data_IF_686083610697
#
_entry.id   IF_686083610697
#
_cell.length_a   1.000
_cell.length_b   1.000
_cell.length_c   1.000
_cell.angle_alpha   90.00
_cell.angle_beta   90.00
_cell.angle_gamma   90.00
#
_symmetry.space_group_name_H-M   'P 1'
#
loop_
_entity.id
_entity.type
_entity.pdbx_description
1 polymer ?
#
# COMPACT_ATOMS: atom_id res chain seq x y z
N UNK A 1 -22.53 21.91 -10.59
CA UNK A 1 -21.24 21.31 -10.04
C UNK A 1 -20.29 22.27 -9.47
N UNK A 2 -20.30 22.89 -8.60
CA UNK A 2 -19.57 23.65 -7.66
C UNK A 2 -17.82 23.02 -8.22
N UNK A 3 -17.25 24.19 -8.97
CA UNK A 3 -15.66 23.70 -9.40
C UNK A 3 -14.74 23.97 -8.21
N UNK A 4 -14.41 22.91 -7.63
CA UNK A 4 -12.84 22.88 -6.73
C UNK A 4 -11.91 24.29 -7.17
N UNK A 5 -11.17 25.00 -6.58
CA UNK A 5 -10.41 25.85 -7.18
C UNK A 5 -9.39 25.22 -7.32
N UNK A 6 -8.71 25.47 -8.91
CA UNK A 6 -7.64 24.41 -9.47
C UNK A 6 -7.70 22.81 -9.91
N UNK A 7 -9.29 22.71 -9.81
CA UNK A 7 -9.30 21.32 -10.49
C UNK A 7 -8.62 20.94 -11.86
N UNK A 8 -8.79 22.54 -12.82
CA UNK A 8 -8.14 22.16 -13.71
C UNK A 8 -6.49 21.83 -13.60
N UNK A 9 -5.70 21.79 -12.53
CA UNK A 9 -4.37 21.11 -12.43
C UNK A 9 -4.63 19.68 -12.01
N UNK A 10 -5.89 19.16 -11.32
CA UNK A 10 -6.10 17.56 -10.91
C UNK A 10 -6.26 17.06 -12.01
N UNK A 11 -5.73 15.24 -11.60
CA UNK A 11 -6.13 14.44 -12.60
C UNK A 11 -6.87 13.39 -12.08
N UNK A 12 -7.85 13.11 -12.25
CA UNK A 12 -9.10 11.62 -11.99
C UNK A 12 -8.09 10.31 -12.07
N UNK A 13 -7.76 9.84 -11.50
CA UNK A 13 -7.53 8.45 -11.66
C UNK A 13 -8.45 7.01 -10.88
N UNK A 14 -8.71 6.27 -12.09
CA UNK A 14 -9.74 5.20 -11.84
C UNK A 14 -8.51 4.61 -10.82
N UNK A 15 -9.17 3.98 -9.29
CA UNK A 15 -8.24 3.35 -8.22
C UNK A 15 -8.88 2.21 -7.51
N UNK A 16 -8.10 1.11 -7.13
CA UNK A 16 -8.98 0.54 -6.00
C UNK A 16 -8.51 1.42 -4.55
N UNK A 17 -9.44 1.89 -4.30
CA UNK A 17 -9.56 3.00 -2.97
C UNK A 17 -9.51 1.76 -1.52
N UNK A 18 -10.67 0.93 -1.39
CA UNK A 18 -10.72 0.00 -0.63
C UNK A 18 -10.64 -1.09 -0.81
N UNK A 19 -9.50 -1.49 -0.41
CA UNK A 19 -8.26 -2.86 -0.46
C UNK A 19 -8.96 -3.56 0.06
N UNK A 20 -8.62 -4.92 -0.12
CA UNK A 20 -9.13 -5.92 0.75
C UNK A 20 -8.42 -6.94 1.91
N UNK A 21 -8.64 -7.31 3.10
CA UNK A 21 -7.82 -7.21 3.94
C UNK A 21 -6.89 -8.29 3.94
N UNK A 22 -7.44 -9.68 2.69
CA UNK A 22 -6.45 -10.50 2.43
C UNK A 22 -6.58 -10.54 0.87
N UNK A 23 -5.51 -9.75 0.09
CA UNK A 23 -5.79 -9.89 -1.46
C UNK A 23 -6.02 -11.53 -1.82
N UNK A 24 -6.04 -12.18 -1.44
CA UNK A 24 -6.27 -13.97 -2.06
C UNK A 24 -8.02 -14.10 -2.21
N UNK A 25 -8.63 -13.25 -1.17
CA UNK A 25 -9.87 -13.24 -1.40
C UNK A 25 -10.55 -11.98 -2.82
N UNK A 26 -9.86 -11.35 -2.85
CA UNK A 26 -10.11 -10.75 -3.70
C UNK A 26 -9.70 -11.80 -5.17
N UNK A 27 -8.31 -12.44 -5.38
CA UNK A 27 -8.26 -12.84 -6.44
C UNK A 27 -9.53 -13.87 -6.25
N UNK A 28 -9.75 -14.82 -5.26
CA UNK A 28 -11.28 -15.94 -5.82
C UNK A 28 -12.41 -14.88 -5.94
N UNK A 29 -12.52 -13.63 -5.90
CA UNK A 29 -13.68 -13.34 -5.99
C UNK A 29 -13.37 -12.35 -7.78
N UNK A 30 -12.63 -12.01 -8.07
CA UNK A 30 -12.36 -11.05 -9.13
C UNK A 30 -10.90 -11.43 -9.56
N UNK A 31 -10.28 -11.94 -10.18
CA UNK A 31 -9.13 -11.89 -11.23
C UNK A 31 -8.55 -10.87 -11.48
N UNK A 32 -9.65 -10.10 -12.15
CA UNK A 32 -9.49 -8.74 -13.39
C UNK A 32 -9.01 -7.57 -12.17
N UNK A 33 -9.71 -7.61 -11.27
CA UNK A 33 -9.66 -6.53 -10.22
C UNK A 33 -7.81 -7.22 -9.25
N UNK A 34 -8.18 -8.04 -9.03
CA UNK A 34 -6.53 -8.66 -8.05
C UNK A 34 -5.42 -8.31 -9.23
N UNK A 35 -4.98 -8.68 -10.60
CA UNK A 35 -4.68 -8.05 -11.35
C UNK A 35 -4.02 -6.90 -11.62
N UNK A 36 -5.37 -5.54 -11.28
CA UNK A 36 -5.21 -4.10 -11.37
C UNK A 36 -4.98 -3.63 -10.10
N UNK A 37 -5.09 -4.68 -9.15
CA UNK A 37 -4.45 -4.22 -7.47
C UNK A 37 -2.87 -4.02 -7.63
N UNK A 38 -2.45 -5.13 -8.24
CA UNK A 38 -0.70 -5.51 -8.08
C UNK A 38 -0.47 -4.41 -8.95
N UNK A 39 -1.15 -4.27 -10.16
CA UNK A 39 -0.29 -3.29 -11.13
C UNK A 39 -0.21 -1.71 -10.43
N UNK A 40 -1.37 -1.87 -9.85
CA UNK A 40 -1.30 0.05 -9.15
C UNK A 40 -0.79 0.08 -7.64
N UNK A 41 -0.25 -1.30 -6.92
CA UNK A 41 0.30 -1.71 -5.96
C UNK A 41 2.31 -1.49 -6.43
N UNK A 42 2.56 -1.66 -7.45
CA UNK A 42 3.66 -1.75 -8.15
C UNK A 42 4.17 -0.10 -8.34
N UNK A 43 2.97 0.55 -9.11
CA UNK A 43 2.98 1.96 -9.19
C UNK A 43 3.27 3.03 -8.03
N UNK A 44 2.30 2.47 -7.38
CA UNK A 44 2.52 2.76 -5.42
C UNK A 44 3.75 3.08 -4.90
N UNK A 45 4.35 1.98 -4.84
CA UNK A 45 6.37 1.47 -4.11
C UNK A 45 6.65 2.41 -4.84
N UNK A 46 6.85 2.15 -6.25
CA UNK A 46 7.78 3.14 -7.34
C UNK A 46 7.33 4.87 -6.65
N UNK A 47 6.43 4.75 -6.62
CA UNK A 47 5.92 6.51 -6.73
C UNK A 47 6.22 6.80 -5.10
N UNK A 48 6.41 5.91 -4.12
CA UNK A 48 6.71 6.56 -2.93
C UNK A 48 5.43 6.77 -1.78
N UNK A 49 4.24 6.49 -2.60
CA UNK A 49 2.74 6.76 -1.70
C UNK A 49 2.74 5.83 -0.31
N UNK A 50 3.66 5.07 -0.11
CA UNK A 50 3.77 4.39 1.42
C UNK A 50 4.78 5.17 2.48
N UNK A 51 4.81 6.40 1.77
CA UNK A 51 6.32 7.32 2.45
C UNK A 51 7.41 6.70 3.13
N UNK A 52 7.68 7.07 4.63
CA UNK A 52 8.92 6.34 5.45
C UNK A 52 8.48 5.00 5.64
N UNK A 53 6.89 4.68 5.84
CA UNK A 53 6.69 3.18 5.96
C UNK A 53 7.42 2.02 5.60
N UNK A 54 7.34 2.42 4.16
CA UNK A 54 8.24 1.65 2.96
C UNK A 54 9.94 1.50 3.17
N UNK A 55 10.27 0.45 4.16
CA UNK A 55 11.77 0.56 4.42
C UNK A 55 12.28 0.31 2.78
N UNK A 56 13.33 0.93 2.66
CA UNK A 56 14.80 -0.18 1.74
C UNK A 56 14.47 -1.22 1.72
N UNK A 57 14.51 -2.28 2.59
CA UNK A 57 14.78 -3.64 2.98
C UNK A 57 13.30 -4.47 2.07
N UNK A 58 12.47 -4.20 2.06
CA UNK A 58 11.01 -4.32 1.71
C UNK A 58 10.95 -3.69 0.21
N UNK A 59 11.01 -2.61 0.06
CA UNK A 59 11.01 -2.12 -0.97
C UNK A 59 12.38 -3.00 -2.16
N UNK A 60 13.05 -3.34 -2.07
CA UNK A 60 14.08 -4.31 -2.65
C UNK A 60 14.03 -5.51 -3.01
N UNK A 61 12.81 -6.25 -1.82
CA UNK A 61 12.35 -7.09 -1.67
C UNK A 61 10.94 -7.57 -3.26
N UNK A 62 10.42 -6.31 -3.11
CA UNK A 62 9.30 -5.94 -3.57
C UNK A 62 9.65 -5.99 -5.06
N UNK A 63 10.59 -5.18 -5.28
CA UNK A 63 11.36 -5.36 -6.38
C UNK A 63 11.65 -6.51 -7.39
N UNK A 64 12.52 -7.43 -6.54
CA UNK A 64 13.00 -8.83 -6.79
C UNK A 64 11.89 -10.06 -6.94
N UNK A 65 10.83 -9.10 -6.23
CA UNK A 65 9.47 -10.16 -6.90
C UNK A 65 9.46 -9.75 -8.49
N UNK A 66 8.95 -7.99 -8.39
CA UNK A 66 8.28 -7.52 -9.24
C UNK A 66 8.84 -7.78 -10.71
N UNK A 67 10.26 -8.13 -10.58
CA UNK A 67 11.41 -8.55 -11.54
C UNK A 67 11.61 -9.79 -12.12
N UNK A 68 11.18 -10.94 -10.77
CA UNK A 68 10.97 -12.35 -11.79
C UNK A 68 9.35 -12.66 -11.93
N UNK A 69 8.34 -11.35 -11.65
CA UNK A 69 7.01 -11.49 -12.36
C UNK A 69 7.26 -11.14 -13.86
N UNK A 70 7.72 -10.30 -14.18
CA UNK A 70 8.14 -9.80 -15.26
C UNK A 70 8.85 -10.23 -16.33
N UNK A 71 10.08 -11.02 -15.95
CA UNK A 71 10.60 -12.49 -16.16
C UNK A 71 9.82 -13.53 -17.13
N UNK A 72 9.08 -13.88 -15.83
CA UNK A 72 8.28 -15.46 -15.68
C UNK A 72 7.23 -15.33 -17.22
N UNK A 73 6.66 -13.76 -17.31
CA UNK A 73 5.68 -13.85 -17.94
C UNK A 73 6.34 -13.28 -19.26
N UNK A 74 7.28 -12.70 -19.51
CA UNK A 74 7.76 -12.16 -20.62
C UNK A 74 8.38 -13.18 -21.43
N UNK A 75 9.05 -14.43 -20.81
CA UNK A 75 10.35 -15.17 -21.07
C UNK A 75 10.04 -16.38 -20.88
N UNK A 76 9.06 -16.85 -20.39
CA UNK A 76 8.87 -18.23 -19.14
C UNK A 76 10.27 -18.79 -19.24
N UNK A 77 10.94 -17.78 -18.68
CA UNK A 77 12.29 -18.40 -17.72
C UNK A 77 11.76 -18.16 -16.67
N UNK A 78 12.61 -18.88 -15.70
CA UNK A 78 12.86 -18.48 -14.02
C UNK A 78 13.75 -17.94 -13.41
N UNK A 79 14.81 -18.26 -14.59
CA UNK A 79 16.38 -17.81 -14.05
C UNK A 79 16.42 -16.14 -14.72
N UNK A 80 16.54 -15.34 -13.37
CA UNK A 80 16.51 -13.83 -13.37
C UNK A 80 17.62 -13.68 -13.83
N UNK A 81 18.44 -12.52 -14.86
CA UNK A 81 19.36 -12.10 -15.02
C UNK A 81 19.12 -10.57 -15.11
N UNK A 82 19.79 -9.80 -13.64
CA UNK A 82 19.94 -8.60 -13.76
C UNK A 82 20.65 -7.42 -14.92
N UNK A 83 21.18 -7.97 -15.13
CA UNK A 83 22.28 -7.28 -16.63
C UNK A 83 20.88 -7.42 -17.62
N UNK A 84 19.77 -8.23 -17.92
CA UNK A 84 18.60 -8.40 -18.96
C UNK A 84 17.75 -7.28 -18.13
N UNK A 85 17.12 -7.39 -16.94
CA UNK A 85 16.17 -6.70 -16.28
C UNK A 85 16.77 -4.96 -16.84
N UNK A 86 17.81 -4.66 -16.43
CA UNK A 86 18.77 -3.47 -16.83
C UNK A 86 18.81 -2.83 -17.87
N UNK A 87 18.90 -3.75 -19.33
CA UNK A 87 18.81 -3.35 -20.31
C UNK A 87 17.33 -3.73 -20.77
N UNK A 88 16.16 -4.04 -20.71
CA UNK A 88 15.02 -4.19 -21.28
C UNK A 88 13.81 -3.36 -20.28
N UNK A 89 14.36 -2.71 -19.13
CA UNK A 89 12.86 -2.09 -18.27
C UNK A 89 13.81 -0.95 -17.26
N UNK A 90 15.36 -0.99 -17.43
CA UNK A 90 15.90 -0.63 -16.34
C UNK A 90 15.62 -0.75 -14.99
N UNK A 91 16.54 -0.44 -13.99
CA UNK A 91 16.22 -0.39 -12.83
C UNK A 91 15.18 0.61 -11.97
N UNK A 92 15.00 1.61 -12.30
CA UNK A 92 14.35 2.60 -11.94
C UNK A 92 12.79 2.43 -12.35
N UNK A 93 12.46 1.62 -13.14
CA UNK A 93 11.13 0.93 -13.14
C UNK A 93 10.48 0.14 -11.95
N UNK A 94 11.74 -0.78 -11.21
CA UNK A 94 10.94 -1.16 -9.99
C UNK A 94 11.52 -0.80 -8.95
N UNK A 95 12.63 0.40 -8.67
CA UNK A 95 12.73 0.72 -7.19
C UNK A 95 12.42 2.34 -7.09
N UNK A 96 12.00 2.71 -6.29
CA UNK A 96 11.65 3.82 -5.28
C UNK A 96 13.37 4.99 -5.60
N UNK A 97 13.31 6.48 -6.12
CA UNK A 97 14.16 7.30 -6.34
C UNK A 97 14.66 7.44 -5.00
N UNK A 98 14.18 7.38 -3.58
CA UNK A 98 14.88 7.78 -2.50
C UNK A 98 16.35 6.02 -2.70
N UNK A 99 15.90 5.03 -2.54
CA UNK A 99 16.71 4.10 -2.77
C UNK A 99 17.98 4.28 -3.62
N UNK A 100 17.60 4.69 -5.45
CA UNK A 100 18.66 4.75 -6.25
C UNK A 100 19.58 5.53 -5.70
N UNK A 101 19.06 7.04 -4.97
CA UNK A 101 19.77 8.14 -4.68
C UNK A 101 20.52 7.59 -3.08
N UNK A 102 20.08 6.64 -2.64
CA UNK A 102 20.43 6.94 -1.08
C UNK A 102 21.80 5.54 -1.48
N UNK A 103 21.58 4.62 -1.70
CA UNK A 103 22.13 3.31 -1.51
C UNK A 103 23.05 2.97 -3.21
N UNK A 104 24.40 2.68 -3.31
CA UNK A 104 25.56 2.96 -4.26
C UNK A 104 24.75 1.26 -4.86
N UNK A 105 24.44 1.84 -6.20
CA UNK A 105 24.36 1.00 -7.53
C UNK A 105 24.50 -0.54 -7.23
N UNK A 106 25.61 -0.67 -6.96
CA UNK A 106 26.61 -2.12 -6.73
C UNK A 106 25.86 -2.41 -5.17
N UNK A 107 25.98 -2.17 -4.41
CA UNK A 107 25.11 -2.70 -3.27
C UNK A 107 23.42 -2.84 -3.33
N UNK A 108 22.68 -2.16 -4.30
CA UNK A 108 21.41 -2.48 -4.63
C UNK A 108 21.51 -3.96 -5.83
N UNK A 109 22.23 -4.08 -6.58
CA UNK A 109 22.71 -5.21 -7.54
C UNK A 109 22.66 -6.54 -6.86
N UNK A 110 23.59 -6.43 -5.70
CA UNK A 110 23.92 -7.41 -4.84
C UNK A 110 22.69 -7.70 -4.00
N UNK A 111 22.12 -6.92 -3.28
CA UNK A 111 21.42 -7.05 -2.50
C UNK A 111 19.86 -7.70 -3.15
N UNK A 112 19.20 -7.29 -4.74
CA UNK A 112 18.61 -7.79 -5.30
C UNK A 112 18.70 -9.35 -5.94
N UNK A 113 20.34 -9.32 -6.31
CA UNK A 113 20.53 -10.69 -6.76
C UNK A 113 20.39 -12.13 -6.06
N UNK A 114 20.66 -11.25 -4.35
CA UNK A 114 20.37 -12.18 -3.09
C UNK A 114 18.88 -12.50 -3.18
N UNK A 115 17.97 -11.75 -3.38
CA UNK A 115 16.62 -11.65 -2.83
C UNK A 115 16.13 -12.15 -4.08
N UNK A 116 16.31 -11.89 -5.16
CA UNK A 116 15.93 -13.20 -6.34
C UNK A 116 15.99 -14.43 -6.30
N UNK A 117 17.01 -14.79 -5.44
CA UNK A 117 17.34 -16.08 -5.80
C UNK A 117 16.35 -17.04 -4.06
N UNK A 118 16.16 -15.79 -3.51
CA UNK A 118 15.46 -16.21 -1.74
C UNK A 118 14.33 -16.46 -2.42
N UNK A 119 13.40 -15.55 -3.39
CA UNK A 119 12.52 -15.81 -3.67
C UNK A 119 11.54 -17.29 -4.01
N UNK A 120 12.93 -18.48 -4.50
CA UNK A 120 12.47 -19.76 -4.42
C UNK A 120 12.03 -20.50 -3.37
N UNK A 121 12.50 -19.97 -2.26
CA UNK A 121 12.15 -20.01 -0.65
C UNK A 121 10.35 -19.72 -0.25
N UNK A 122 9.91 -19.31 -1.61
CA UNK A 122 8.57 -18.86 -1.22
C UNK A 122 7.70 -19.71 -1.56
N UNK A 123 7.68 -21.01 -1.82
CA UNK A 123 7.03 -21.96 -2.18
C UNK A 123 8.03 -23.50 -1.50
N UNK A 124 7.24 -24.50 -1.44
CA UNK A 124 7.84 -26.14 -0.95
C UNK A 124 9.30 -26.43 -1.27
N UNK A 125 9.90 -26.38 -1.30
CA UNK A 125 10.74 -27.57 -2.29
C UNK A 125 10.73 -28.46 -3.23
N UNK A 126 11.10 -28.15 -4.28
CA UNK A 126 10.79 -29.18 -5.36
C UNK A 126 9.43 -28.28 -6.05
N UNK A 127 8.82 -27.41 -5.70
CA UNK A 127 7.63 -26.67 -6.38
C UNK A 127 8.21 -25.55 -6.77
N UNK A 128 8.05 -24.93 -8.26
CA UNK A 128 8.02 -23.65 -8.73
C UNK A 128 7.21 -22.12 -8.41
N UNK A 129 7.90 -21.32 -8.23
CA UNK A 129 6.82 -20.34 -7.83
C UNK A 129 6.18 -19.90 -8.95
N UNK A 130 4.63 -19.52 -9.19
CA UNK A 130 4.16 -18.86 -10.44
C UNK A 130 4.35 -17.77 -9.97
N UNK A 131 4.26 -16.82 -11.39
CA UNK A 131 4.11 -15.05 -11.65
C UNK A 131 2.51 -15.07 -10.70
N UNK A 132 1.97 -16.07 -10.84
CA UNK A 132 0.42 -15.57 -9.74
C UNK A 132 0.70 -15.49 -8.39
N UNK A 133 1.43 -16.43 -7.53
CA UNK A 133 1.75 -17.20 -6.31
C UNK A 133 2.70 -15.42 -6.37
N UNK A 134 3.72 -15.33 -6.96
CA UNK A 134 4.45 -13.91 -6.57
C UNK A 134 3.89 -12.96 -6.11
N UNK A 135 2.80 -12.48 -7.59
CA UNK A 135 1.82 -11.62 -7.07
C UNK A 135 1.09 -11.27 -5.82
N UNK A 136 0.65 -12.11 -5.61
CA UNK A 136 0.09 -12.68 -4.45
C UNK A 136 1.16 -12.22 -3.11
N UNK A 137 2.29 -12.95 -2.98
CA UNK A 137 3.37 -12.39 -2.13
C UNK A 137 3.74 -11.18 -2.03
N UNK A 138 3.50 -10.74 -3.51
CA UNK A 138 4.12 -8.64 -3.10
C UNK A 138 2.70 -8.13 -2.49
N UNK A 139 1.76 -8.72 -2.57
CA UNK A 139 0.32 -7.35 -2.29
C UNK A 139 0.21 -8.09 -0.58
N UNK A 140 0.64 -9.32 -0.13
CA UNK A 140 0.77 -9.95 1.26
C UNK A 140 2.01 -8.62 1.62
N UNK A 141 2.73 -8.95 1.58
CA UNK A 141 4.38 -7.49 2.01
C UNK A 141 3.13 -6.65 2.11
N UNK A 142 2.78 -6.20 0.99
CA UNK A 142 2.45 -4.80 1.08
C UNK A 142 1.26 -4.45 2.19
N UNK A 143 0.39 -5.64 2.07
CA UNK A 143 -0.80 -5.74 3.34
C UNK A 143 -0.54 -5.43 4.94
N UNK A 144 0.83 -5.60 5.46
CA UNK A 144 1.29 -5.25 6.61
C UNK A 144 1.70 -4.01 6.72
N UNK A 145 1.41 -3.36 5.81
CA UNK A 145 1.42 -1.51 5.96
C UNK A 145 0.38 -1.22 6.88
N UNK A 146 0.24 0.20 7.41
CA UNK A 146 -0.60 0.57 8.18
C UNK A 146 -1.39 1.12 6.68
N UNK A 147 -0.38 2.04 5.78
CA UNK A 147 -1.04 2.76 4.84
C UNK A 147 -1.48 1.98 3.47
N UNK A 148 -0.99 0.63 3.71
CA UNK A 148 -1.76 -0.38 2.28
C UNK A 148 -3.52 -0.27 2.36
N UNK A 149 -4.00 0.84 1.73
CA UNK A 149 -5.52 1.06 1.73
C UNK A 149 -5.59 1.42 3.09
N UNK A 150 -4.91 2.42 3.88
CA UNK A 150 -4.95 3.08 4.92
C UNK A 150 -4.79 4.79 4.42
N UNK A 151 -5.58 5.80 5.37
CA UNK A 151 -5.03 7.17 5.01
C UNK A 151 -5.24 7.82 5.80
N UNK A 152 -4.39 8.59 6.56
CA UNK A 152 -4.11 9.05 7.72
C UNK A 152 -4.51 11.11 7.14
N UNK A 153 -5.22 10.97 8.74
CA UNK A 153 -6.26 12.48 8.70
C UNK A 153 -5.70 13.20 9.81
N UNK A 154 -5.59 14.14 9.69
CA UNK A 154 -5.42 15.51 10.91
C UNK A 154 -6.87 16.03 11.38
N UNK A 155 -7.20 15.86 12.58
CA UNK A 155 -8.66 16.27 12.72
C UNK A 155 -8.67 16.77 14.45
N UNK A 156 -9.74 17.16 14.48
CA UNK A 156 -10.06 17.71 15.70
C UNK A 156 -11.15 16.92 16.48
N UNK A 157 -10.82 16.52 17.49
CA UNK A 157 -11.52 15.88 18.36
C UNK A 157 -12.10 16.10 19.27
N UNK A 158 -13.82 16.64 19.08
CA UNK A 158 -15.02 16.82 20.44
C UNK A 158 -14.83 16.25 21.18
N UNK A 159 -14.73 16.31 22.67
CA UNK A 159 -15.39 15.58 23.84
C UNK A 159 -15.74 16.01 24.48
N UNK A 160 -17.10 16.52 24.92
CA UNK A 160 -17.35 16.97 26.16
C UNK A 160 -17.49 18.21 26.44
N UNK A 161 -17.16 19.01 25.13
CA UNK A 161 -17.03 20.49 25.16
C UNK A 161 -15.20 20.81 25.35
N UNK A 162 -14.38 19.52 25.07
CA UNK A 162 -12.64 20.08 24.69
C UNK A 162 -12.52 19.51 23.59
N UNK A 163 -11.66 20.31 22.96
CA UNK A 163 -10.95 20.51 21.56
C UNK A 163 -9.80 19.72 21.80
N UNK A 164 -9.37 18.69 20.97
CA UNK A 164 -7.81 17.98 20.67
C UNK A 164 -7.63 17.88 19.62
N UNK A 165 -6.27 18.39 19.18
CA UNK A 165 -6.23 17.65 17.36
C UNK A 165 -5.31 16.35 17.92
N UNK A 166 -6.00 15.62 16.93
CA UNK A 166 -5.76 13.88 16.77
C UNK A 166 -5.61 13.61 15.71
N UNK A 167 -4.87 12.59 15.41
CA UNK A 167 -4.54 12.23 14.24
C UNK A 167 -4.86 10.27 13.67
N UNK A 168 -5.60 10.88 12.86
CA UNK A 168 -6.69 9.62 12.34
C UNK A 168 -6.34 8.73 11.74
N UNK A 169 -6.26 7.26 11.96
CA UNK A 169 -5.90 6.53 10.52
C UNK A 169 -7.11 5.39 10.39
N UNK A 170 -7.62 5.85 9.19
CA UNK A 170 -8.53 4.75 8.41
C UNK A 170 -8.01 3.94 7.88
N UNK A 171 -8.25 2.78 8.01
CA UNK A 171 -7.69 1.57 7.18
C UNK A 171 -8.71 0.09 7.34
N UNK A 172 -8.40 -0.85 6.43
CA UNK A 172 -8.93 -1.89 6.09
C UNK A 172 -8.59 -2.82 7.55
N UNK A 173 -7.79 -2.60 8.18
CA UNK A 173 -7.11 -3.51 9.52
C UNK A 173 -7.20 -2.66 10.59
N UNK A 174 -7.59 -1.16 10.63
CA UNK A 174 -7.98 -0.50 12.02
C UNK A 174 -8.79 0.07 11.95
N UNK A 175 -10.09 -0.08 11.20
CA UNK A 175 -11.09 0.96 11.35
C UNK A 175 -10.94 1.80 11.31
N UNK A 176 -11.51 3.05 12.07
CA UNK A 176 -10.98 4.03 12.13
C UNK A 176 -10.28 4.42 13.73
N UNK A 177 -9.41 4.31 13.72
CA UNK A 177 -8.82 4.54 14.70
C UNK A 177 -7.51 6.02 14.84
N UNK A 178 -7.42 6.43 16.39
CA UNK A 178 -6.84 7.44 16.46
C UNK A 178 -4.93 6.93 16.52
N UNK A 179 -4.25 7.38 16.45
CA UNK A 179 -2.83 7.16 16.07
C UNK A 179 -2.08 7.58 17.24
N UNK A 180 -1.99 7.09 18.66
CA UNK A 180 -1.63 7.92 19.98
C UNK A 180 0.20 8.35 20.05
N UNK A 181 0.93 7.27 18.99
CA UNK A 181 2.16 7.35 19.12
C UNK A 181 2.60 6.84 17.53
N UNK A 182 3.18 7.78 17.05
CA UNK A 182 3.72 6.95 15.56
C UNK A 182 5.00 6.26 15.73
N UNK A 183 6.03 6.30 17.12
CA UNK A 183 7.22 6.04 17.07
C UNK A 183 6.48 4.34 17.56
N UNK A 184 5.99 3.93 18.44
CA UNK A 184 5.59 2.65 19.35
C UNK A 184 4.65 2.64 18.20
N UNK A 185 4.36 2.79 17.00
CA UNK A 185 2.41 2.35 16.55
C UNK A 185 1.69 1.93 17.14
N UNK A 186 1.29 2.36 18.08
CA UNK A 186 0.35 2.49 19.02
C UNK A 186 -0.72 3.35 18.58
N UNK A 187 -1.89 2.69 18.37
CA UNK A 187 -3.06 3.04 17.43
C UNK A 187 -4.32 2.30 18.68
N UNK A 188 -5.56 3.76 18.92
CA UNK A 188 -6.32 3.04 19.92
C UNK A 188 -7.60 3.25 18.42
N UNK A 189 -8.48 1.43 18.67
CA UNK A 189 -9.50 1.92 17.74
C UNK A 189 -10.82 3.19 18.54
N UNK A 190 -11.42 3.74 17.41
CA UNK A 190 -12.15 4.19 17.55
C UNK A 190 -13.86 3.84 17.90
N UNK A 191 -13.70 3.38 15.98
CA UNK A 191 -15.01 2.20 15.29
C UNK A 191 -14.18 1.68 15.07
N UNK A 192 -14.71 -0.02 15.02
CA UNK A 192 -15.04 -0.62 13.32
C UNK A 192 -15.76 -0.44 12.27
N UNK A 193 -15.51 -0.68 11.63
CA UNK A 193 -16.27 -0.23 10.33
C UNK A 193 -17.90 -1.41 10.51
N UNK A 194 -18.01 -2.03 11.14
CA UNK A 194 -19.32 -2.69 11.33
C UNK A 194 -19.60 -2.19 12.26
N UNK A 195 -19.50 -1.35 13.28
CA UNK A 195 -20.34 -0.61 14.57
C UNK A 195 -20.98 0.77 13.82
N UNK A 196 -20.32 1.79 12.59
CA UNK A 196 -20.51 2.59 12.31
C UNK A 196 -21.68 2.70 11.61
N UNK A 197 -22.97 2.90 12.37
CA UNK A 197 -24.00 3.23 11.76
C UNK A 197 -24.61 4.30 10.53
N UNK A 198 -23.88 5.14 10.77
CA UNK A 198 -23.95 6.67 9.81
C UNK A 198 -23.14 7.89 10.61
N UNK A 199 -22.62 8.31 9.19
CA UNK A 199 -21.70 9.51 9.10
C UNK A 199 -22.56 10.55 8.42
N UNK A 200 -22.15 12.14 9.25
CA UNK A 200 -22.79 13.16 9.02
C UNK A 200 -21.61 14.12 9.19
N UNK A 201 -22.56 15.15 8.30
CA UNK A 201 -21.04 16.25 7.73
C UNK A 201 -22.05 17.38 7.97
N UNK A 202 -21.15 18.57 8.86
CA UNK A 202 -22.03 19.83 8.69
C UNK A 202 -20.81 20.93 8.17
N UNK A 203 -20.85 22.05 7.33
CA UNK A 203 -20.34 22.93 7.40
C UNK A 203 -20.42 23.46 8.33
N UNK A 204 -18.64 24.12 8.70
CA UNK A 204 -19.01 25.05 10.06
C UNK A 204 -18.30 26.68 9.31
N UNK A 205 -17.34 26.61 8.26
CA UNK A 205 -16.94 27.47 7.98
C UNK A 205 -16.54 27.18 6.76
N UNK A 206 -15.66 28.05 6.02
CA UNK A 206 -15.33 27.92 4.11
C UNK A 206 -14.55 26.37 3.99
N UNK A 207 -13.85 26.49 5.30
CA UNK A 207 -12.53 25.07 5.10
C UNK A 207 -12.93 24.22 6.20
N UNK A 208 -13.97 24.48 7.05
CA UNK A 208 -13.86 23.16 7.96
C UNK A 208 -15.44 22.62 7.95
N UNK A 209 -15.44 21.24 7.94
CA UNK A 209 -16.25 20.33 7.98
C UNK A 209 -16.26 19.56 9.02
N UNK A 210 -17.45 19.39 10.31
CA UNK A 210 -17.88 18.64 11.67
C UNK A 210 -17.70 17.52 10.65
N UNK A 211 -18.03 16.14 11.44
CA UNK A 211 -17.70 15.13 10.94
C UNK A 211 -18.43 14.29 12.14
N UNK A 212 -19.93 13.76 11.87
CA UNK A 212 -20.49 13.32 13.25
C UNK A 212 -20.61 11.56 12.65
N UNK A 213 -20.03 10.73 14.12
CA UNK A 213 -19.85 9.67 13.71
C UNK A 213 -20.82 8.64 14.49
N UNK A 214 -21.60 7.78 14.17
CA UNK A 214 -23.09 7.39 15.14
C UNK A 214 -22.63 6.35 15.03
N UNK A 215 -21.92 5.79 16.23
CA UNK A 215 -21.16 4.01 16.62
C UNK A 215 -22.34 3.57 17.53
N UNK A 216 -22.71 1.79 17.00
CA UNK A 216 -23.25 1.24 18.00
C UNK A 216 -22.43 1.03 18.80
N UNK A 217 -23.05 0.48 20.34
CA UNK A 217 -22.66 0.69 21.74
C UNK A 217 -22.73 -1.10 21.51
N UNK A 218 -21.48 -1.91 21.63
CA UNK A 218 -21.48 -2.73 21.59
C UNK A 218 -21.43 -3.63 22.92
N UNK A 219 -22.37 -4.14 23.23
CA UNK A 219 -22.52 -4.71 24.83
C UNK A 219 -21.68 -5.55 24.93
#
# INVERSE_FOLDING_TARGET
>A
VTQRPSSHKMRCLFRISFVPKDPIDLLRRDPVAFEYLYVQSCNDVVQERFGPELKYDIALRLAALQMYIATVTTKQTQKISLKYIEKEWGLETFLPSAVLQSMKEKNIKKALSHLVKANQNLVPPGKKLSALQAKVHYLKFLSDLRLYGGRVFKATLVQAEKRSEVTLLVGPRYGISHVINTKTNLVALLADFSHVNRIEMFTEEESLVRVELHVLDVK
#
